data_IF_826167589880
#
_entry.id   IF_826167589880
#
_cell.length_a   1.000
_cell.length_b   1.000
_cell.length_c   1.000
_cell.angle_alpha   90.00
_cell.angle_beta   90.00
_cell.angle_gamma   90.00
#
_symmetry.space_group_name_H-M   'P 1'
#
loop_
_entity.id
_entity.type
_entity.pdbx_description
1 polymer ?
#
# COMPACT_ATOMS: atom_id res chain seq x y z
N UNK A 1 11.17 -10.78 -70.02
CA UNK A 1 11.93 -10.29 -69.50
C UNK A 1 11.98 -10.49 -67.42
N UNK A 2 12.32 -11.82 -66.66
CA UNK A 2 11.61 -11.51 -65.02
C UNK A 2 13.08 -11.09 -64.12
N UNK A 3 13.00 -10.02 -63.73
CA UNK A 3 13.81 -9.67 -62.85
C UNK A 3 13.53 -9.82 -61.41
N UNK A 4 14.46 -10.48 -60.32
CA UNK A 4 14.52 -11.49 -59.02
C UNK A 4 15.20 -10.46 -57.87
N UNK A 5 14.28 -9.85 -56.75
CA UNK A 5 14.96 -9.69 -55.93
C UNK A 5 14.38 -9.58 -54.32
N UNK A 6 15.20 -9.36 -53.68
CA UNK A 6 14.40 -10.22 -52.19
C UNK A 6 14.66 -8.66 -51.28
N UNK A 7 13.90 -8.75 -50.47
CA UNK A 7 13.73 -8.28 -49.18
C UNK A 7 12.95 -8.24 -48.16
N UNK A 8 13.70 -7.94 -46.67
CA UNK A 8 13.44 -8.36 -45.52
C UNK A 8 14.57 -8.13 -44.76
N UNK A 9 14.19 -7.79 -43.92
CA UNK A 9 15.20 -7.18 -42.11
C UNK A 9 15.49 -9.17 -41.61
N UNK A 10 16.00 -9.63 -42.03
CA UNK A 10 16.54 -11.23 -41.81
C UNK A 10 17.53 -10.64 -40.68
N UNK A 11 17.17 -10.90 -39.10
CA UNK A 11 17.40 -10.98 -37.94
C UNK A 11 17.98 -12.62 -37.52
N UNK A 12 19.66 -12.69 -37.35
CA UNK A 12 20.31 -13.86 -36.91
C UNK A 12 19.52 -14.85 -35.70
N UNK A 13 19.05 -15.93 -35.46
CA UNK A 13 18.28 -16.40 -34.69
C UNK A 13 17.21 -16.31 -34.49
N UNK A 14 16.18 -15.32 -35.42
CA UNK A 14 14.79 -14.50 -35.25
C UNK A 14 14.48 -15.00 -36.28
N UNK A 15 12.73 -15.47 -35.81
CA UNK A 15 11.42 -16.19 -37.32
C UNK A 15 12.11 -14.52 -37.71
N UNK A 16 11.70 -14.58 -39.12
CA UNK A 16 11.70 -13.58 -40.15
C UNK A 16 10.84 -13.57 -41.01
N UNK A 17 10.22 -12.69 -41.35
CA UNK A 17 9.43 -13.02 -43.08
C UNK A 17 10.66 -12.20 -44.04
N UNK A 18 10.40 -12.85 -45.14
CA UNK A 18 11.56 -12.93 -46.06
C UNK A 18 10.42 -12.67 -47.43
N UNK A 19 10.62 -11.22 -48.51
CA UNK A 19 9.94 -11.45 -49.37
C UNK A 19 10.72 -11.47 -50.72
N UNK A 20 10.38 -12.29 -51.98
CA UNK A 20 10.89 -12.65 -52.82
C UNK A 20 10.14 -11.99 -53.67
N UNK A 21 10.43 -10.63 -54.73
CA UNK A 21 9.68 -10.29 -55.74
C UNK A 21 10.66 -10.20 -56.97
N UNK A 22 9.34 -10.96 -57.83
CA UNK A 22 9.72 -10.92 -59.52
C UNK A 22 8.90 -10.02 -60.35
N UNK A 23 9.45 -8.98 -61.04
CA UNK A 23 9.45 -8.36 -61.47
C UNK A 23 9.52 -8.50 -63.16
N UNK A 24 8.25 -8.08 -64.15
CA UNK A 24 8.29 -8.60 -65.16
C UNK A 24 8.70 -6.80 -66.22
N UNK A 25 9.81 -6.70 -66.43
CA UNK A 25 10.15 -6.16 -67.18
C UNK A 25 10.23 -5.71 -68.78
N UNK A 26 10.02 -7.03 -69.08
CA UNK A 26 9.37 -7.48 -70.55
C UNK A 26 8.63 -6.28 -71.37
N UNK A 27 7.97 -6.68 -72.74
CA UNK A 27 7.06 -5.63 -73.06
C UNK A 27 5.50 -6.29 -73.26
N UNK A 28 5.72 -7.78 -72.88
CA UNK A 28 4.93 -8.51 -72.87
C UNK A 28 4.26 -9.59 -71.86
N UNK A 29 3.24 -10.37 -71.49
CA UNK A 29 3.34 -11.41 -70.08
C UNK A 29 4.38 -12.02 -70.01
N UNK A 30 4.17 -12.54 -69.41
CA UNK A 30 5.29 -13.82 -69.04
C UNK A 30 4.70 -15.05 -68.65
N UNK A 31 4.32 -16.17 -68.77
CA UNK A 31 3.42 -17.37 -68.79
C UNK A 31 3.75 -18.13 -67.84
N UNK A 32 3.47 -19.27 -67.09
CA UNK A 32 4.29 -20.62 -66.85
C UNK A 32 4.98 -20.34 -66.10
N UNK A 33 5.22 -19.25 -64.98
CA UNK A 33 6.30 -19.07 -64.10
C UNK A 33 6.66 -20.70 -63.08
N UNK A 34 7.58 -20.82 -62.80
CA UNK A 34 8.08 -21.85 -62.06
C UNK A 34 9.31 -21.51 -61.63
N UNK A 35 9.28 -21.05 -60.26
CA UNK A 35 10.29 -21.05 -59.42
C UNK A 35 10.42 -21.51 -58.05
N UNK A 36 11.27 -22.38 -57.76
CA UNK A 36 11.68 -22.39 -56.63
C UNK A 36 12.82 -22.47 -56.22
N UNK A 37 12.82 -21.94 -54.65
CA UNK A 37 13.22 -21.38 -53.61
C UNK A 37 14.66 -22.23 -53.01
N UNK A 38 16.03 -21.97 -53.25
CA UNK A 38 16.84 -22.80 -52.79
C UNK A 38 17.32 -21.68 -51.42
N UNK A 39 17.01 -22.22 -50.06
CA UNK A 39 17.87 -21.52 -49.41
C UNK A 39 18.94 -21.87 -49.12
N UNK A 40 20.23 -21.46 -48.73
CA UNK A 40 21.47 -22.11 -48.62
C UNK A 40 21.71 -22.36 -47.21
N UNK A 41 22.47 -23.24 -47.13
CA UNK A 41 22.72 -23.99 -45.28
C UNK A 41 23.28 -22.93 -44.56
N UNK A 42 22.55 -23.19 -43.22
CA UNK A 42 22.62 -22.00 -42.11
C UNK A 42 20.87 -20.99 -42.49
N UNK A 43 20.35 -21.44 -42.94
CA UNK A 43 18.67 -20.46 -42.86
C UNK A 43 17.44 -21.82 -43.92
N UNK A 44 16.61 -21.21 -42.44
CA UNK A 44 15.78 -22.58 -42.36
C UNK A 44 14.52 -21.94 -42.98
N UNK A 45 13.64 -22.70 -43.69
CA UNK A 45 12.23 -22.37 -44.09
C UNK A 45 11.23 -22.49 -42.89
N UNK A 46 10.80 -22.06 -41.98
CA UNK A 46 9.72 -22.11 -41.08
C UNK A 46 8.37 -22.33 -41.58
N UNK A 47 7.54 -21.17 -42.48
CA UNK A 47 6.45 -21.00 -43.24
C UNK A 47 6.81 -20.84 -44.63
N UNK A 48 5.40 -20.91 -45.00
CA UNK A 48 5.34 -21.06 -46.70
C UNK A 48 5.58 -21.83 -47.54
N UNK A 49 5.57 -21.33 -48.69
CA UNK A 49 6.00 -22.56 -50.22
C UNK A 49 7.28 -22.33 -50.62
N UNK A 50 8.10 -23.46 -50.88
CA UNK A 50 9.42 -23.62 -51.20
C UNK A 50 9.35 -22.88 -53.16
N UNK A 51 8.21 -23.21 -53.33
CA UNK A 51 7.60 -23.50 -54.82
C UNK A 51 6.45 -22.54 -55.36
N UNK A 52 6.65 -21.68 -55.45
CA UNK A 52 5.89 -20.29 -56.54
C UNK A 52 5.50 -20.70 -58.39
N UNK A 53 4.16 -20.89 -58.44
CA UNK A 53 3.68 -20.79 -59.76
C UNK A 53 2.84 -20.09 -60.09
N UNK A 54 3.02 -19.05 -60.75
CA UNK A 54 2.33 -18.48 -61.65
C UNK A 54 1.89 -18.51 -63.22
N UNK A 55 0.25 -18.80 -63.48
CA UNK A 55 0.34 -18.66 -64.95
C UNK A 55 0.24 -17.73 -65.78
N UNK A 56 0.21 -16.20 -65.53
CA UNK A 56 0.04 -15.00 -65.93
C UNK A 56 0.73 -13.82 -65.22
N UNK A 57 2.06 -13.13 -65.60
CA UNK A 57 2.53 -12.12 -64.98
C UNK A 57 2.61 -11.57 -65.98
N UNK A 58 1.42 -9.99 -66.02
CA UNK A 58 1.92 -9.02 -67.13
C UNK A 58 2.98 -8.17 -67.59
N UNK A 59 3.11 -7.60 -68.25
CA UNK A 59 3.81 -6.81 -68.63
C UNK A 59 4.02 -5.20 -67.30
N UNK A 60 5.38 -5.02 -66.79
CA UNK A 60 5.20 -3.96 -65.66
C UNK A 60 4.64 -4.44 -64.43
N UNK A 61 3.96 -5.65 -64.11
CA UNK A 61 3.94 -6.40 -63.21
C UNK A 61 4.60 -7.27 -61.85
N UNK A 62 4.53 -6.97 -61.20
CA UNK A 62 5.10 -7.78 -60.19
C UNK A 62 4.50 -8.65 -59.35
N UNK A 63 4.76 -9.79 -58.46
CA UNK A 63 4.64 -10.99 -57.77
C UNK A 63 5.19 -10.46 -56.49
N UNK A 64 4.83 -10.68 -55.77
CA UNK A 64 5.36 -10.90 -53.77
C UNK A 64 5.25 -12.39 -53.63
N UNK A 65 6.37 -12.73 -53.58
CA UNK A 65 5.97 -14.26 -52.82
C UNK A 65 6.60 -14.09 -50.68
N UNK A 66 6.14 -14.46 -50.38
CA UNK A 66 6.49 -13.86 -49.06
C UNK A 66 6.94 -15.77 -48.40
N UNK A 67 7.89 -16.09 -47.45
CA UNK A 67 8.33 -17.10 -46.68
C UNK A 67 8.83 -16.35 -45.68
N UNK A 68 8.67 -17.38 -44.53
CA UNK A 68 8.84 -17.15 -43.53
C UNK A 68 10.42 -17.91 -43.08
N UNK A 69 11.42 -17.61 -42.58
CA UNK A 69 12.95 -18.29 -42.36
C UNK A 69 13.38 -17.65 -40.86
N UNK A 70 14.32 -18.48 -40.55
CA UNK A 70 15.63 -18.12 -39.45
C UNK A 70 16.91 -18.69 -40.35
N UNK A 71 17.59 -17.62 -39.82
CA UNK A 71 19.07 -17.58 -40.05
C UNK A 71 19.96 -17.79 -38.58
N UNK A 72 20.81 -19.01 -38.80
CA UNK A 72 21.61 -19.22 -37.90
C UNK A 72 22.60 -18.43 -37.61
N UNK A 73 23.05 -17.54 -38.31
CA UNK A 73 24.12 -16.59 -38.20
C UNK A 73 24.39 -15.26 -38.97
N UNK A 74 24.74 -14.53 -38.53
CA UNK A 74 24.42 -13.07 -39.12
C UNK A 74 25.75 -13.49 -40.53
N UNK A 75 25.42 -12.83 -41.46
CA UNK A 75 26.15 -12.04 -42.83
C UNK A 75 25.72 -12.54 -43.94
N UNK A 76 26.49 -12.12 -45.07
CA UNK A 76 25.44 -12.09 -46.55
C UNK A 76 25.21 -13.88 -46.80
N UNK A 77 24.29 -14.08 -47.52
CA UNK A 77 23.85 -15.40 -47.89
C UNK A 77 23.76 -15.38 -49.26
N UNK A 78 23.66 -16.11 -50.17
CA UNK A 78 22.87 -16.47 -51.76
C UNK A 78 21.59 -17.36 -51.35
N UNK A 79 20.13 -16.04 -52.27
CA UNK A 79 19.19 -17.06 -52.23
C UNK A 79 19.82 -18.01 -53.86
N UNK A 80 19.62 -19.46 -53.85
CA UNK A 80 19.64 -19.59 -54.97
C UNK A 80 18.12 -19.87 -56.08
N UNK A 81 17.89 -19.48 -57.30
CA UNK A 81 16.99 -20.13 -57.97
C UNK A 81 17.15 -21.47 -58.36
N UNK A 82 16.58 -22.84 -57.61
CA UNK A 82 17.04 -24.10 -58.29
C UNK A 82 16.65 -25.05 -59.40
N UNK A 83 15.02 -24.09 -59.91
CA UNK A 83 14.65 -24.20 -61.13
C UNK A 83 13.23 -22.67 -60.96
N UNK A 84 14.11 -22.01 -62.09
CA UNK A 84 13.46 -20.97 -62.14
C UNK A 84 13.42 -20.94 -63.98
N UNK A 85 11.66 -21.34 -64.71
CA UNK A 85 11.56 -21.35 -65.98
C UNK A 85 10.29 -20.36 -65.82
N UNK A 86 9.94 -20.00 -67.73
CA UNK A 86 8.61 -18.85 -67.59
C UNK A 86 8.85 -19.14 -69.40
N UNK A 87 7.53 -18.76 -69.57
CA UNK A 87 7.63 -18.16 -71.40
C UNK A 87 7.35 -16.78 -71.31
N UNK A 88 8.64 -16.54 -72.23
CA UNK A 88 8.15 -14.94 -72.73
C UNK A 88 6.96 -14.32 -73.44
N UNK A 89 7.55 -13.19 -74.28
CA UNK A 89 6.40 -12.39 -74.51
C UNK A 89 5.80 -12.86 -75.94
N UNK A 90 6.95 -13.93 -76.67
CA UNK A 90 6.50 -14.30 -77.82
C UNK A 90 6.39 -15.89 -77.19
N UNK A 91 5.73 -16.51 -76.56
CA UNK A 91 5.46 -17.74 -75.91
C UNK A 91 6.94 -18.54 -76.25
N UNK A 92 8.15 -17.84 -75.76
CA UNK A 92 9.43 -18.62 -76.34
C UNK A 92 9.96 -19.47 -74.48
N UNK A 93 9.92 -20.58 -74.27
CA UNK A 93 10.68 -21.15 -73.01
C UNK A 93 11.77 -20.62 -72.99
N UNK A 94 11.79 -19.94 -71.68
CA UNK A 94 13.30 -19.23 -70.90
C UNK A 94 13.01 -20.15 -69.94
N UNK A 95 14.62 -20.37 -69.31
CA UNK A 95 15.19 -21.37 -68.52
C UNK A 95 16.36 -20.46 -67.60
N UNK A 96 16.33 -19.81 -66.75
CA UNK A 96 17.48 -19.24 -65.73
C UNK A 96 17.97 -19.98 -64.48
N UNK A 97 19.48 -20.12 -65.16
CA UNK A 97 20.22 -21.10 -64.77
C UNK A 97 21.07 -20.17 -63.80
N UNK A 98 21.60 -20.60 -62.67
CA UNK A 98 22.37 -19.91 -61.88
C UNK A 98 22.07 -18.80 -60.94
N UNK A 99 20.53 -18.44 -61.02
CA UNK A 99 19.88 -17.48 -60.21
C UNK A 99 20.83 -17.19 -58.90
N UNK A 100 21.31 -16.44 -58.75
CA UNK A 100 21.57 -15.95 -57.41
C UNK A 100 20.83 -14.22 -56.70
N UNK A 101 20.65 -14.26 -55.47
CA UNK A 101 19.90 -13.06 -55.33
C UNK A 101 20.85 -12.88 -53.56
N UNK A 102 21.34 -11.55 -53.68
CA UNK A 102 21.89 -11.38 -52.45
C UNK A 102 21.01 -10.96 -50.88
N UNK A 103 21.49 -11.61 -49.76
CA UNK A 103 20.55 -12.06 -48.72
C UNK A 103 21.27 -11.26 -47.33
N UNK A 104 20.86 -10.17 -47.00
CA UNK A 104 22.07 -9.49 -45.52
C UNK A 104 21.13 -10.03 -44.14
N UNK A 105 21.91 -11.08 -43.87
CA UNK A 105 21.55 -11.31 -42.70
C UNK A 105 21.71 -10.48 -41.34
N UNK A 106 21.14 -9.52 -40.66
CA UNK A 106 21.55 -8.64 -39.26
C UNK A 106 21.92 -9.64 -38.26
N UNK A 107 23.33 -9.24 -37.51
CA UNK A 107 23.50 -10.12 -36.14
C UNK A 107 22.24 -8.94 -35.63
N UNK A 108 21.80 -10.40 -34.47
CA UNK A 108 20.76 -10.32 -33.25
C UNK A 108 21.23 -8.57 -32.93
N UNK A 109 21.13 -7.79 -32.03
CA UNK A 109 21.68 -7.21 -31.22
C UNK A 109 22.09 -8.07 -29.91
N UNK A 110 23.30 -7.36 -29.70
CA UNK A 110 23.43 -8.22 -28.19
C UNK A 110 22.91 -8.58 -27.04
N UNK A 111 22.51 -9.51 -26.80
CA UNK A 111 21.58 -10.09 -25.43
C UNK A 111 22.05 -9.00 -24.47
N UNK A 112 20.87 -8.10 -24.16
CA UNK A 112 21.17 -7.18 -22.80
C UNK A 112 21.34 -7.78 -21.93
N UNK A 113 22.50 -7.83 -21.38
CA UNK A 113 23.31 -8.16 -20.25
C UNK A 113 22.35 -8.82 -19.21
N UNK A 114 21.81 -9.90 -18.73
CA UNK A 114 21.27 -10.13 -17.71
C UNK A 114 20.88 -9.38 -16.25
N UNK A 115 20.00 -8.80 -16.37
CA UNK A 115 19.21 -7.96 -15.23
C UNK A 115 18.87 -9.17 -14.61
N UNK A 116 19.62 -9.77 -13.78
CA UNK A 116 19.22 -9.82 -12.99
C UNK A 116 19.37 -8.95 -11.66
N UNK A 117 18.06 -9.06 -10.78
CA UNK A 117 18.49 -7.83 -9.80
C UNK A 117 19.47 -7.51 -9.13
N UNK A 118 20.03 -6.72 -9.38
CA UNK A 118 21.60 -6.49 -8.66
C UNK A 118 21.68 -6.30 -7.48
N UNK A 119 22.48 -7.56 -6.29
CA UNK A 119 22.20 -6.95 -4.98
C UNK A 119 21.16 -7.40 -4.34
N UNK A 120 20.87 -6.52 -2.62
CA UNK A 120 20.07 -7.24 -1.98
C UNK A 120 19.12 -5.80 -1.96
N UNK A 121 17.71 -5.74 -1.76
CA UNK A 121 17.14 -4.76 -1.21
C UNK A 121 17.67 -3.86 0.78
N UNK A 122 17.92 -2.92 0.30
CA UNK A 122 17.71 -2.00 1.22
C UNK A 122 16.65 -2.09 2.88
N UNK A 123 16.96 -2.74 3.45
CA UNK A 123 15.97 -2.36 4.53
C UNK A 123 16.30 -1.98 5.85
N UNK A 124 15.50 -1.33 6.26
CA UNK A 124 15.68 -0.43 7.39
C UNK A 124 14.74 -0.30 8.40
N UNK A 125 14.90 -0.31 9.34
CA UNK A 125 13.94 -0.16 10.94
C UNK A 125 13.70 1.37 11.10
N UNK A 126 12.66 2.35 10.62
CA UNK A 126 12.84 3.54 10.97
C UNK A 126 11.67 4.16 12.06
N UNK A 127 11.55 2.58 13.19
CA UNK A 127 10.94 2.71 14.57
C UNK A 127 12.23 1.72 15.49
N UNK A 128 13.17 2.45 15.92
CA UNK A 128 14.08 2.20 16.94
C UNK A 128 13.37 2.02 18.34
N UNK A 129 12.56 2.09 18.71
CA UNK A 129 12.25 1.49 20.07
C UNK A 129 10.70 1.31 19.77
N UNK A 130 10.26 0.04 20.34
CA UNK A 130 9.15 -0.40 20.97
C UNK A 130 8.35 -0.54 22.19
N UNK A 131 7.76 -0.31 22.54
CA UNK A 131 6.98 -0.78 23.90
C UNK A 131 6.43 -1.67 24.65
N UNK A 132 7.11 -2.74 25.40
CA UNK A 132 6.95 -3.95 25.90
C UNK A 132 5.80 -4.37 26.31
N UNK A 133 4.69 -5.26 25.60
CA UNK A 133 3.55 -5.93 25.56
C UNK A 133 2.58 -4.93 25.57
N UNK A 134 2.46 -4.01 25.07
CA UNK A 134 1.92 -2.88 24.21
C UNK A 134 1.79 -3.05 22.52
N UNK A 135 0.89 -2.78 22.47
CA UNK A 135 0.52 -2.57 20.76
C UNK A 135 1.10 -1.65 20.27
N UNK A 136 2.18 -1.41 19.46
CA UNK A 136 3.10 -0.12 18.50
C UNK A 136 2.96 -0.28 16.87
N UNK A 137 3.68 0.63 16.78
CA UNK A 137 3.67 0.75 15.07
C UNK A 137 5.53 0.68 14.68
N UNK A 138 5.41 -0.45 14.13
CA UNK A 138 6.80 -0.67 13.58
C UNK A 138 6.92 -0.63 11.93
N UNK A 139 7.38 0.53 11.95
CA UNK A 139 7.71 0.96 10.51
C UNK A 139 8.88 0.63 9.59
N UNK A 140 9.28 0.04 8.65
CA UNK A 140 10.21 -0.82 8.14
C UNK A 140 10.57 0.39 6.49
N UNK A 141 11.65 0.61 6.20
CA UNK A 141 11.67 1.47 4.79
C UNK A 141 12.69 0.70 4.05
N UNK A 142 11.85 0.17 3.04
CA UNK A 142 12.64 -0.90 1.49
C UNK A 142 13.09 0.15 0.60
N UNK A 143 14.25 0.14 -0.09
CA UNK A 143 15.37 0.66 -0.96
C UNK A 143 15.41 0.01 -1.82
N UNK A 144 14.84 0.05 -3.03
CA UNK A 144 15.54 -0.70 -4.40
C UNK A 144 16.38 -0.87 -5.03
N UNK A 145 17.56 -0.74 -4.58
CA UNK A 145 18.93 -0.88 -5.47
C UNK A 145 19.26 -1.90 -6.65
N UNK A 146 18.22 -2.32 -6.79
CA UNK A 146 18.44 -3.71 -7.87
C UNK A 146 18.57 -3.37 -9.72
N UNK A 147 18.42 -1.97 -9.67
CA UNK A 147 18.28 -1.65 -11.10
C UNK A 147 17.02 -1.41 -11.91
N UNK A 148 16.30 -2.42 -11.24
CA UNK A 148 14.83 -2.81 -12.27
C UNK A 148 13.51 -2.56 -11.23
N UNK A 149 12.40 -2.12 -11.88
CA UNK A 149 11.25 -2.08 -11.27
C UNK A 149 10.65 -3.63 -10.61
N UNK A 150 9.97 -3.88 -9.47
CA UNK A 150 9.66 -5.03 -8.69
C UNK A 150 8.61 -4.97 -9.06
N UNK A 151 7.67 -5.54 -8.60
CA UNK A 151 6.35 -6.56 -9.01
C UNK A 151 5.51 -7.44 -7.55
N UNK A 152 4.51 -6.82 -6.88
CA UNK A 152 4.03 -7.75 -5.44
C UNK A 152 4.94 -8.01 -4.52
N UNK A 153 5.84 -6.67 -4.36
CA UNK A 153 6.44 -6.71 -3.05
C UNK A 153 5.61 -6.77 -1.71
N UNK A 154 5.90 -8.08 -1.12
CA UNK A 154 5.57 -8.88 0.04
C UNK A 154 6.26 -8.69 1.26
N UNK A 155 6.49 -8.36 2.18
CA UNK A 155 6.60 -8.01 3.45
C UNK A 155 6.32 -9.14 4.64
N UNK A 156 6.97 -9.71 5.43
CA UNK A 156 6.30 -10.44 6.52
C UNK A 156 7.67 -10.41 7.49
N UNK A 157 6.91 -9.32 9.02
CA UNK A 157 7.73 -9.52 9.76
C UNK A 157 7.27 -10.40 10.71
N UNK A 158 8.51 -11.20 11.85
CA UNK A 158 8.14 -12.20 12.54
C UNK A 158 9.51 -11.82 13.97
N UNK A 159 9.58 -12.07 15.22
CA UNK A 159 9.75 -11.23 16.32
C UNK A 159 9.31 -12.35 17.54
N UNK A 160 10.04 -11.53 18.78
CA UNK A 160 9.27 -12.49 20.11
C UNK A 160 7.98 -11.16 20.51
N UNK A 161 6.95 -11.72 19.78
CA UNK A 161 5.51 -10.90 19.80
C UNK A 161 5.20 -11.51 19.50
N UNK A 162 3.48 -11.04 20.79
CA UNK A 162 2.63 -11.70 21.22
C UNK A 162 1.36 -12.41 19.99
N UNK A 163 1.83 -12.24 19.21
CA UNK A 163 0.59 -12.39 18.04
C UNK A 163 1.63 -12.78 16.98
N UNK A 164 1.52 -13.59 15.31
CA UNK A 164 2.06 -14.34 14.39
C UNK A 164 1.87 -13.51 13.33
N UNK A 165 2.76 -13.72 12.35
CA UNK A 165 3.70 -12.70 11.33
C UNK A 165 2.07 -11.67 10.34
N UNK A 166 2.26 -10.82 10.68
CA UNK A 166 1.88 -9.62 10.01
C UNK A 166 2.54 -9.86 8.66
N UNK A 167 1.82 -9.42 7.59
CA UNK A 167 2.25 -9.40 6.05
C UNK A 167 1.21 -8.40 5.46
N UNK A 168 2.39 -7.66 4.97
CA UNK A 168 1.92 -6.63 4.28
C UNK A 168 2.07 -6.49 2.35
N UNK A 169 1.30 -5.68 1.72
CA UNK A 169 1.96 -5.76 0.03
C UNK A 169 2.31 -4.53 -0.60
N UNK A 170 2.84 -4.20 -1.24
CA UNK A 170 2.60 -3.15 -2.39
C UNK A 170 2.54 -4.02 -3.74
N UNK A 171 1.95 -3.46 -4.72
CA UNK A 171 1.96 -3.93 -6.16
C UNK A 171 2.92 -3.17 -6.65
N UNK A 172 3.89 -2.49 -6.88
CA UNK A 172 5.08 -2.29 -7.28
C UNK A 172 6.08 -1.70 -6.74
N UNK A 173 7.25 -1.47 -6.70
CA UNK A 173 8.51 -0.87 -6.74
C UNK A 173 9.64 -0.14 -7.21
N UNK A 174 9.63 0.82 -8.08
CA UNK A 174 9.92 1.53 -9.49
C UNK A 174 11.80 0.82 -9.07
N UNK A 175 12.29 0.93 -9.95
CA UNK A 175 13.91 1.23 -9.67
C UNK A 175 14.52 2.35 -9.24
N UNK A 176 15.46 2.22 -7.70
CA UNK A 176 16.14 3.39 -7.07
C UNK A 176 14.58 4.11 -6.37
N UNK A 177 13.30 3.41 -6.43
CA UNK A 177 12.54 3.85 -5.33
C UNK A 177 12.12 3.32 -3.59
N UNK A 178 11.61 3.91 -2.80
CA UNK A 178 11.76 3.74 -1.91
C UNK A 178 10.29 3.28 -1.31
N UNK A 179 10.23 2.69 -0.23
CA UNK A 179 9.04 2.31 0.07
C UNK A 179 8.94 1.96 1.67
N UNK A 180 7.67 2.69 2.52
CA UNK A 180 7.40 2.31 3.67
C UNK A 180 6.51 1.14 3.91
N UNK A 181 6.61 -0.05 4.72
CA UNK A 181 5.80 -0.92 5.20
C UNK A 181 5.49 -0.72 6.40
N UNK A 182 4.35 -0.58 7.35
CA UNK A 182 4.08 -0.43 8.70
C UNK A 182 3.10 -1.43 8.91
N UNK A 183 3.42 -1.91 10.47
CA UNK A 183 3.33 -3.30 10.78
C UNK A 183 2.43 -3.09 12.46
N UNK A 184 1.70 -3.57 12.40
CA UNK A 184 0.77 -3.18 14.37
C UNK A 184 1.97 -4.50 15.05
N UNK A 185 2.53 -4.17 16.10
CA UNK A 185 3.40 -5.36 16.49
C UNK A 185 3.03 -5.46 18.40
N UNK A 186 3.21 -6.26 19.00
CA UNK A 186 3.32 -6.40 20.50
C UNK A 186 4.06 -7.13 20.78
N UNK A 187 5.68 -6.22 21.46
CA UNK A 187 6.59 -7.07 21.94
C UNK A 187 6.59 -7.88 22.96
N UNK A 188 6.72 -9.31 23.02
CA UNK A 188 6.58 -10.34 24.55
C UNK A 188 8.21 -9.83 25.27
N UNK A 189 9.05 -9.49 24.58
CA UNK A 189 10.38 -9.43 25.83
C UNK A 189 10.82 -8.36 24.88
N UNK A 190 11.76 -7.99 26.18
CA UNK A 190 12.28 -6.70 26.15
C UNK A 190 13.96 -6.94 26.07
N UNK A 191 14.35 -6.08 25.63
CA UNK A 191 15.87 -5.40 25.12
C UNK A 191 16.42 -4.42 24.33
N UNK A 192 17.62 -4.29 24.87
CA UNK A 192 18.80 -3.12 23.72
C UNK A 192 18.50 -3.48 22.05
N UNK A 193 18.28 -5.13 22.28
CA UNK A 193 18.91 -5.39 20.98
C UNK A 193 17.97 -6.85 20.64
N UNK A 194 16.24 -6.49 20.29
CA UNK A 194 15.65 -8.07 19.97
C UNK A 194 15.40 -7.69 18.80
N UNK A 195 15.61 -8.92 18.14
CA UNK A 195 16.00 -9.14 16.91
C UNK A 195 14.46 -9.49 16.20
N UNK A 196 14.18 -8.85 15.24
CA UNK A 196 13.10 -8.85 14.55
C UNK A 196 13.63 -9.88 12.94
N UNK A 197 12.57 -10.82 12.83
CA UNK A 197 13.46 -11.14 10.92
C UNK A 197 12.14 -10.01 10.10
N UNK A 198 12.66 -10.24 9.11
CA UNK A 198 11.93 -9.51 7.91
C UNK A 198 12.40 -10.27 6.52
N UNK A 199 10.99 -11.12 6.26
CA UNK A 199 10.70 -11.83 4.74
C UNK A 199 10.32 -11.00 3.92
N UNK A 200 11.45 -10.41 2.99
CA UNK A 200 10.75 -10.26 1.73
C UNK A 200 10.88 -10.73 0.56
N UNK A 201 9.59 -10.91 -0.12
CA UNK A 201 8.93 -11.34 -1.28
C UNK A 201 8.85 -10.83 -2.59
N UNK A 202 9.84 -10.79 -3.40
CA UNK A 202 9.05 -9.63 -4.35
C UNK A 202 9.10 -10.44 -6.07
N UNK A 203 7.90 -10.30 -7.01
CA UNK A 203 8.78 -10.85 -8.69
C UNK A 203 8.96 -9.65 -9.09
N UNK A 204 9.54 -10.22 -10.31
CA UNK A 204 10.47 -9.16 -11.18
C UNK A 204 10.16 -9.61 -12.86
N UNK A 205 10.66 -9.24 -13.73
CA UNK A 205 10.68 -9.98 -15.15
C UNK A 205 12.04 -10.65 -15.23
N UNK A 206 12.35 -11.57 -15.62
CA UNK A 206 14.12 -11.91 -15.77
C UNK A 206 14.38 -11.55 -17.10
N UNK A 207 15.56 -11.49 -17.95
CA UNK A 207 16.38 -11.43 -18.98
C UNK A 207 14.86 -11.65 -19.93
N UNK A 208 14.57 -12.95 -19.97
CA UNK A 208 13.17 -13.45 -20.75
C UNK A 208 12.24 -12.93 -21.19
N UNK A 209 12.00 -11.96 -20.40
CA UNK A 209 10.54 -11.71 -19.76
C UNK A 209 9.44 -12.48 -18.95
N UNK A 210 10.03 -13.88 -18.48
CA UNK A 210 9.57 -14.28 -17.81
C UNK A 210 9.38 -13.64 -16.32
N UNK A 211 8.12 -14.30 -15.74
CA UNK A 211 8.43 -13.67 -13.96
C UNK A 211 8.81 -14.71 -13.33
N UNK A 212 9.55 -14.46 -12.43
CA UNK A 212 10.75 -14.95 -11.39
C UNK A 212 10.49 -14.08 -10.27
N UNK A 213 10.49 -14.98 -9.37
CA UNK A 213 10.12 -14.53 -7.72
C UNK A 213 11.67 -14.81 -7.26
N UNK A 214 11.95 -13.67 -6.36
CA UNK A 214 13.06 -13.47 -5.23
C UNK A 214 12.78 -13.55 -3.47
N UNK A 215 12.93 -14.21 -2.65
CA UNK A 215 12.94 -14.10 -1.56
C UNK A 215 14.11 -13.98 -0.62
N UNK A 216 14.48 -12.72 0.09
CA UNK A 216 14.92 -12.14 0.75
C UNK A 216 14.83 -12.04 2.44
N UNK A 217 15.97 -12.51 3.22
CA UNK A 217 15.54 -12.24 4.92
C UNK A 217 16.45 -11.50 5.52
N UNK A 218 15.98 -10.40 6.05
CA UNK A 218 16.88 -9.45 6.74
C UNK A 218 16.44 -9.43 8.91
N UNK A 219 17.61 -9.53 9.15
CA UNK A 219 17.58 -9.45 10.76
C UNK A 219 17.82 -8.42 11.06
N UNK A 220 17.13 -7.14 11.44
CA UNK A 220 16.89 -5.78 12.00
C UNK A 220 17.19 -6.57 13.54
N UNK A 221 17.52 -5.48 14.24
CA UNK A 221 17.27 -5.37 15.73
C UNK A 221 16.51 -3.68 15.89
N UNK A 222 15.46 -3.94 17.15
CA UNK A 222 15.02 -2.73 17.62
C UNK A 222 15.12 -2.71 19.55
N UNK A 223 15.38 -2.03 19.81
CA UNK A 223 15.30 -1.77 21.47
C UNK A 223 13.71 -1.82 21.97
N UNK A 224 13.14 -3.27 22.33
CA UNK A 224 11.97 -3.34 23.15
C UNK A 224 12.59 -2.99 24.84
N UNK A 225 12.13 -1.47 25.17
CA UNK A 225 12.12 -1.57 26.33
C UNK A 225 10.74 -1.66 27.16
N UNK A 226 10.55 -2.27 28.26
CA UNK A 226 8.90 -1.98 29.29
C UNK A 226 9.46 -0.60 28.25
N UNK A 227 7.78 -0.67 28.12
CA UNK A 227 6.91 0.61 28.29
C UNK A 227 7.28 1.39 29.42
N UNK A 228 8.21 2.23 29.17
CA UNK A 228 8.44 3.17 30.91
C UNK A 228 7.17 3.06 31.97
N UNK A 229 7.70 2.58 32.35
CA UNK A 229 7.07 2.80 33.98
C UNK A 229 7.11 4.01 34.06
N UNK A 230 6.12 4.89 33.45
CA UNK A 230 5.99 6.31 33.65
C UNK A 230 6.35 6.71 34.88
N UNK A 231 7.46 7.17 35.41
CA UNK A 231 7.88 7.56 36.71
C UNK A 231 6.80 8.09 37.49
N UNK A 232 5.40 8.57 36.81
CA UNK A 232 4.21 9.03 37.62
C UNK A 232 3.62 7.99 36.83
N UNK A 233 2.35 7.36 37.50
CA UNK A 233 1.33 7.17 36.42
C UNK A 233 0.54 7.66 35.10
N UNK A 234 0.10 7.72 34.75
CA UNK A 234 -0.97 7.96 33.24
C UNK A 234 -1.94 9.13 34.17
N UNK A 235 -1.53 10.13 34.35
CA UNK A 235 -2.41 11.41 33.88
C UNK A 235 -4.35 11.04 33.31
N UNK A 236 -4.93 11.13 33.92
CA UNK A 236 -6.13 10.92 33.09
C UNK A 236 -6.69 12.23 34.06
N UNK A 237 -6.65 13.51 33.12
CA UNK A 237 -7.08 14.86 33.55
C UNK A 237 -9.01 14.81 33.08
N UNK A 238 -9.70 14.57 34.13
CA UNK A 238 -11.44 14.42 33.77
C UNK A 238 -11.60 15.62 34.36
N UNK A 239 -12.35 16.69 33.22
CA UNK A 239 -13.17 17.86 33.09
C UNK A 239 -14.35 17.44 33.67
N UNK A 240 -15.09 18.20 34.68
CA UNK A 240 -16.68 18.32 34.63
C UNK A 240 -16.71 19.88 34.31
N UNK A 241 -17.58 20.04 33.67
CA UNK A 241 -18.82 21.03 33.22
C UNK A 241 -20.58 20.97 33.82
N UNK A 242 -20.68 21.91 34.88
CA UNK A 242 -21.97 21.68 35.47
C UNK A 242 -22.93 23.01 35.37
N UNK A 243 -22.94 23.92 34.80
CA UNK A 243 -23.41 25.29 34.80
C UNK A 243 -24.81 25.66 35.00
N UNK A 244 -24.94 26.22 36.35
CA UNK A 244 -25.90 26.37 36.59
C UNK A 244 -27.69 26.86 36.05
N UNK A 245 -27.27 27.28 34.95
CA UNK A 245 -29.00 27.33 34.02
C UNK A 245 -29.05 26.37 32.73
N UNK A 246 -27.92 25.36 33.15
CA UNK A 246 -28.62 23.71 32.54
C UNK A 246 -28.65 23.12 33.25
N UNK A 247 -29.98 21.53 32.59
CA UNK A 247 -30.62 20.75 33.78
C UNK A 247 -28.73 20.01 34.03
N UNK A 248 -28.94 19.80 35.26
CA UNK A 248 -27.86 19.16 35.90
C UNK A 248 -27.42 18.06 35.60
N UNK A 249 -26.07 17.57 35.36
CA UNK A 249 -25.14 16.31 35.08
C UNK A 249 -24.71 15.59 36.40
N UNK A 250 -24.46 14.00 36.33
CA UNK A 250 -24.17 13.81 37.41
C UNK A 250 -22.81 13.04 37.18
N UNK A 251 -22.25 14.40 36.80
CA UNK A 251 -20.51 14.23 36.51
C UNK A 251 -19.66 13.40 37.75
N UNK A 252 -20.22 14.05 39.22
CA UNK A 252 -20.02 13.61 40.01
C UNK A 252 -20.33 11.97 40.40
N UNK A 253 -21.24 11.61 40.13
CA UNK A 253 -21.94 10.14 40.11
C UNK A 253 -20.28 9.64 39.06
N UNK A 254 -20.47 10.15 37.77
CA UNK A 254 -19.67 9.54 37.03
C UNK A 254 -17.79 9.60 37.26
N UNK A 255 -18.04 10.19 37.90
CA UNK A 255 -16.20 10.51 38.13
C UNK A 255 -15.78 9.46 39.56
N UNK A 256 -16.80 9.26 40.51
CA UNK A 256 -17.11 8.42 41.49
C UNK A 256 -16.92 7.08 40.96
N UNK A 257 -17.55 6.82 40.38
CA UNK A 257 -17.83 5.36 39.64
C UNK A 257 -16.53 5.07 38.80
N UNK A 258 -15.83 5.80 38.40
CA UNK A 258 -14.72 5.82 37.60
C UNK A 258 -13.82 5.61 38.39
N UNK A 259 -13.18 6.43 39.42
CA UNK A 259 -12.51 6.14 40.67
C UNK A 259 -12.50 4.74 41.57
N UNK A 260 -13.82 4.69 41.26
CA UNK A 260 -13.82 3.35 42.55
C UNK A 260 -13.53 2.13 41.28
N UNK A 261 -13.76 1.64 39.99
CA UNK A 261 -12.67 1.16 39.09
C UNK A 261 -11.43 1.19 39.47
N UNK A 262 -10.77 2.45 39.20
CA UNK A 262 -9.28 2.46 39.35
C UNK A 262 -9.06 2.24 40.90
N UNK A 263 -9.43 2.00 41.98
CA UNK A 263 -9.08 1.41 43.14
C UNK A 263 -9.17 -0.37 43.15
N UNK A 264 -10.15 -0.53 42.21
CA UNK A 264 -10.21 -2.42 41.88
C UNK A 264 -9.01 -2.94 40.85
N UNK A 265 -8.73 -2.09 40.08
CA UNK A 265 -7.51 -2.73 39.22
C UNK A 265 -6.35 -2.86 39.66
N UNK A 266 -6.24 -4.22 38.67
CA UNK A 266 -4.64 -4.76 38.35
C UNK A 266 -3.46 -3.75 38.63
N UNK A 267 -3.70 -2.71 38.02
CA UNK A 267 -3.13 -1.59 37.78
C UNK A 267 -2.59 -0.56 38.17
N UNK A 268 -3.70 0.12 39.04
CA UNK A 268 -3.95 1.25 39.87
C UNK A 268 -3.00 2.07 39.81
N UNK A 269 -1.81 1.71 39.86
CA UNK A 269 -0.53 2.53 40.30
C UNK A 269 0.20 2.95 38.92
N UNK A 270 -0.41 2.57 37.91
CA UNK A 270 -0.10 3.37 36.40
C UNK A 270 -1.37 4.32 36.06
N UNK A 271 -1.82 4.78 36.55
CA UNK A 271 -3.19 5.63 36.40
C UNK A 271 -3.15 6.70 37.86
N UNK A 272 -3.31 7.70 37.68
CA UNK A 272 -3.70 9.07 38.35
C UNK A 272 -5.51 10.00 37.69
N UNK A 273 -6.15 9.63 38.67
CA UNK A 273 -6.89 10.72 38.15
C UNK A 273 -7.36 12.32 38.63
N UNK A 274 -6.67 13.35 37.79
CA UNK A 274 -6.95 14.71 38.13
C UNK A 274 -8.27 15.54 37.80
N UNK A 275 -9.06 15.83 39.11
CA UNK A 275 -10.17 16.15 38.32
C UNK A 275 -10.03 17.38 38.52
N UNK A 276 -10.60 18.43 37.33
CA UNK A 276 -11.44 19.62 37.27
C UNK A 276 -12.46 19.92 37.06
N UNK A 277 -13.49 20.56 38.13
CA UNK A 277 -14.75 20.10 38.28
C UNK A 277 -14.84 22.24 37.60
N UNK A 278 -16.11 22.33 37.55
CA UNK A 278 -17.23 23.80 37.16
C UNK A 278 -16.16 24.29 36.10
N UNK A 279 -15.25 23.57 35.24
CA UNK A 279 -14.70 24.35 34.25
C UNK A 279 -14.66 25.24 33.50
N UNK A 280 -13.51 26.43 33.36
CA UNK A 280 -14.01 27.24 32.28
C UNK A 280 -12.96 27.39 31.70
N UNK A 281 -12.90 27.58 30.57
CA UNK A 281 -12.13 27.59 29.39
C UNK A 281 -10.18 27.73 29.63
N UNK A 282 -10.20 29.15 30.60
CA UNK A 282 -9.00 28.83 31.14
C UNK A 282 -8.54 27.78 32.38
N UNK A 283 -9.44 27.34 32.63
CA UNK A 283 -9.02 26.06 33.93
C UNK A 283 -8.70 24.81 32.88
N UNK A 284 -9.21 24.60 31.63
CA UNK A 284 -8.99 23.53 30.74
C UNK A 284 -7.51 23.81 30.75
N UNK A 285 -6.97 25.15 29.83
CA UNK A 285 -6.06 25.32 29.50
C UNK A 285 -4.87 24.87 30.47
N UNK A 286 -5.30 25.62 31.87
CA UNK A 286 -4.09 25.60 32.59
C UNK A 286 -3.67 23.72 33.16
N UNK A 287 -4.76 23.22 33.57
CA UNK A 287 -5.06 21.70 34.07
C UNK A 287 -4.03 21.18 32.45
N UNK A 288 -4.42 21.41 31.10
CA UNK A 288 -3.66 20.57 31.00
C UNK A 288 -2.18 20.67 30.28
N UNK A 289 -1.62 22.10 30.90
CA UNK A 289 -0.32 22.76 31.48
C UNK A 289 0.00 21.91 32.76
N UNK A 290 -0.53 21.74 33.32
CA UNK A 290 -0.19 21.78 35.12
C UNK A 290 0.33 20.38 34.93
N UNK A 291 -1.02 19.49 34.17
CA UNK A 291 -0.53 18.05 34.22
C UNK A 291 -0.75 16.99 32.73
N UNK A 292 -0.15 17.61 32.01
CA UNK A 292 0.61 17.09 30.62
C UNK A 292 -0.37 15.45 30.72
N UNK A 293 -1.65 15.56 30.48
CA UNK A 293 -2.22 14.39 30.54
C UNK A 293 -2.35 13.06 29.12
N UNK A 294 -2.24 11.94 29.41
CA UNK A 294 -2.35 10.93 28.52
C UNK A 294 -3.72 10.98 28.33
N UNK A 295 -4.77 11.14 29.31
CA UNK A 295 -6.26 10.75 28.69
C UNK A 295 -6.66 12.07 28.75
N UNK A 296 -7.86 12.47 28.56
CA UNK A 296 -8.76 13.50 28.76
C UNK A 296 -10.12 13.25 28.51
N UNK A 297 -10.73 12.97 29.86
CA UNK A 297 -12.45 13.06 29.94
C UNK A 297 -13.07 14.13 30.23
N UNK A 298 -14.12 14.79 29.37
CA UNK A 298 -14.75 15.71 29.41
C UNK A 298 -16.23 15.50 29.70
N UNK A 299 -16.75 15.43 30.96
CA UNK A 299 -18.65 15.10 31.32
C UNK A 299 -18.90 16.45 31.39
N UNK A 300 -19.83 17.01 30.05
CA UNK A 300 -20.53 18.10 30.14
C UNK A 300 -22.08 17.63 29.20
N UNK A 301 -22.40 19.52 28.98
CA UNK A 301 -23.29 19.42 27.89
C UNK A 301 -22.28 19.87 27.01
N UNK A 302 -23.22 19.24 25.49
CA UNK A 302 -22.91 19.93 24.47
C UNK A 302 -24.18 20.24 23.11
N UNK A 303 -23.96 20.81 22.53
CA UNK A 303 -24.93 20.75 21.17
C UNK A 303 -24.65 20.38 19.87
N UNK A 304 -25.92 20.81 19.08
CA UNK A 304 -25.81 20.52 17.83
C UNK A 304 -24.54 20.83 16.49
N UNK A 305 -23.81 21.84 16.74
CA UNK A 305 -23.30 22.31 16.45
C UNK A 305 -21.40 21.39 16.35
N UNK A 306 -21.57 20.82 17.99
CA UNK A 306 -20.89 20.39 18.18
C UNK A 306 -20.09 21.09 19.48
N UNK A 307 -20.43 22.21 19.75
CA UNK A 307 -19.93 22.80 20.63
C UNK A 307 -20.21 21.89 22.17
N UNK A 308 -19.45 21.98 22.81
CA UNK A 308 -18.96 22.02 24.87
C UNK A 308 -19.72 23.14 25.04
N UNK A 309 -20.46 23.06 26.54
CA UNK A 309 -20.73 23.81 27.34
C UNK A 309 -20.01 24.16 28.46
N UNK A 310 -18.89 25.46 28.93
CA UNK A 310 -18.29 25.29 30.00
C UNK A 310 -19.00 26.13 30.80
N UNK A 311 -18.82 26.62 32.06
CA UNK A 311 -18.67 28.13 32.89
C UNK A 311 -17.83 28.83 32.31
N UNK A 312 -18.56 30.04 32.78
CA UNK A 312 -17.90 31.33 32.58
C UNK A 312 -17.59 32.09 34.10
N UNK A 313 -17.35 33.06 34.52
CA UNK A 313 -16.99 33.43 35.63
C UNK A 313 -18.36 33.79 36.83
N UNK A 314 -19.70 33.24 36.39
CA UNK A 314 -21.05 33.74 37.18
C UNK A 314 -21.16 31.88 37.24
N UNK A 315 -20.72 31.07 36.78
CA UNK A 315 -21.05 29.33 36.66
C UNK A 315 -22.32 29.55 35.66
N UNK A 316 -22.19 30.45 34.61
CA UNK A 316 -23.56 30.52 33.86
C UNK A 316 -22.89 29.43 32.17
N UNK A 317 -23.77 29.04 31.46
CA UNK A 317 -23.09 28.30 30.17
C UNK A 317 -22.48 29.47 29.38
N UNK A 318 -21.45 29.09 28.69
CA UNK A 318 -20.54 29.44 27.81
C UNK A 318 -20.02 28.59 26.88
N UNK A 319 -20.02 28.60 25.82
CA UNK A 319 -19.83 27.48 24.51
C UNK A 319 -18.37 28.01 24.06
N UNK A 320 -17.76 27.01 24.21
CA UNK A 320 -16.41 26.80 23.36
C UNK A 320 -16.79 25.69 22.20
N UNK A 321 -16.17 26.13 20.24
CA UNK A 321 -16.29 25.86 19.60
C UNK A 321 -15.12 24.44 19.42
N UNK A 322 -15.59 23.46 18.34
CA UNK A 322 -14.89 22.60 18.17
C UNK A 322 -13.54 23.03 17.58
N UNK A 323 -13.49 24.28 16.66
CA UNK A 323 -11.85 24.78 16.61
C UNK A 323 -11.41 25.54 17.87
N UNK A 324 -12.10 25.52 18.53
CA UNK A 324 -11.13 26.46 20.01
C UNK A 324 -10.38 25.58 20.68
N UNK A 325 -11.28 24.44 21.10
CA UNK A 325 -10.77 23.40 21.80
C UNK A 325 -9.61 22.32 21.04
N UNK A 326 -9.75 22.17 19.60
CA UNK A 326 -9.00 21.11 18.84
C UNK A 326 -7.55 22.33 18.60
N UNK A 327 -8.19 23.31 18.37
CA UNK A 327 -6.45 24.18 18.58
C UNK A 327 -5.40 23.87 19.92
N UNK A 328 -6.29 24.13 20.95
CA UNK A 328 -6.13 23.81 21.97
C UNK A 328 -5.75 22.69 22.64
N UNK A 329 -6.29 21.24 22.44
CA UNK A 329 -5.64 20.00 22.28
C UNK A 329 -4.19 19.72 21.30
N UNK A 330 -4.24 20.89 20.06
CA UNK A 330 -3.22 20.33 19.44
C UNK A 330 -1.73 20.50 20.14
N UNK A 331 -1.60 21.76 20.63
CA UNK A 331 -0.48 21.88 21.80
C UNK A 331 -0.05 21.25 22.54
N UNK A 332 -1.16 20.20 23.06
CA UNK A 332 -0.36 18.57 24.10
C UNK A 332 -0.80 17.86 23.03
N UNK A 333 -0.63 17.35 21.67
CA UNK A 333 -0.35 16.13 20.75
C UNK A 333 1.09 15.22 21.26
N UNK A 334 1.78 15.56 22.13
CA UNK A 334 2.99 14.51 22.60
C UNK A 334 2.41 13.90 23.56
N UNK A 335 1.76 14.30 24.37
CA UNK A 335 1.48 13.57 25.71
C UNK A 335 -0.19 13.31 25.23
N UNK A 336 -0.94 13.99 24.82
CA UNK A 336 -2.51 13.36 24.48
C UNK A 336 -2.64 11.87 23.65
N UNK A 337 -3.16 10.85 24.21
CA UNK A 337 -3.27 9.18 23.95
C UNK A 337 -4.50 9.08 23.06
N UNK A 338 -5.67 9.80 24.32
CA UNK A 338 -7.39 9.86 24.13
C UNK A 338 -7.71 10.65 24.66
N UNK A 339 -8.93 11.14 23.95
CA UNK A 339 -9.95 12.01 24.43
C UNK A 339 -11.52 11.52 24.32
N UNK A 340 -12.31 11.55 25.17
CA UNK A 340 -13.58 11.05 25.42
C UNK A 340 -14.32 12.11 25.84
N UNK A 341 -15.13 12.60 24.57
CA UNK A 341 -16.53 13.48 24.72
C UNK A 341 -17.37 12.90 25.37
N UNK A 342 -17.95 12.78 26.73
CA UNK A 342 -18.96 12.59 27.34
C UNK A 342 -19.82 13.96 27.18
N UNK A 343 -20.05 14.75 25.99
CA UNK A 343 -20.97 15.49 25.75
C UNK A 343 -22.04 15.23 24.97
N UNK A 344 -23.21 15.10 24.57
CA UNK A 344 -24.20 15.15 23.36
C UNK A 344 -23.84 15.57 22.01
N UNK A 345 -23.71 15.03 20.96
CA UNK A 345 -23.19 15.40 19.58
C UNK A 345 -22.11 16.20 19.53
N UNK A 346 -20.67 15.24 20.22
CA UNK A 346 -19.79 16.21 20.16
C UNK A 346 -18.97 15.22 19.34
N UNK A 347 -19.66 14.46 17.89
CA UNK A 347 -19.01 14.23 17.11
C UNK A 347 -18.29 15.20 16.18
N UNK A 348 -18.66 16.49 16.03
CA UNK A 348 -17.91 17.43 15.29
C UNK A 348 -16.45 18.09 15.31
N UNK A 349 -16.68 18.10 17.29
CA UNK A 349 -15.28 18.00 17.70
C UNK A 349 -14.38 16.83 17.97
N UNK A 350 -15.34 15.38 18.12
CA UNK A 350 -14.56 14.40 18.17
C UNK A 350 -13.04 14.49 16.37
N UNK A 351 -14.12 14.54 15.77
CA UNK A 351 -13.67 14.76 14.01
C UNK A 351 -12.34 15.72 14.05
N UNK A 352 -12.33 16.94 14.45
CA UNK A 352 -11.48 18.16 14.67
C UNK A 352 -10.14 17.83 15.69
N UNK A 353 -10.60 16.60 16.77
CA UNK A 353 -9.15 16.59 17.44
C UNK A 353 -8.45 15.33 16.65
N UNK A 354 -9.48 14.35 15.98
CA UNK A 354 -8.07 13.27 15.41
C UNK A 354 -7.24 13.32 14.80
N UNK A 355 -6.98 14.53 14.47
CA UNK A 355 -5.70 14.98 13.23
C UNK A 355 -4.28 15.00 14.59
N UNK A 356 -4.75 15.55 15.99
CA UNK A 356 -3.91 15.71 16.71
C UNK A 356 -3.76 14.66 18.32
N UNK A 357 -4.64 13.78 17.99
CA UNK A 357 -5.12 12.92 19.48
C UNK A 357 -5.13 11.46 18.78
N UNK A 358 -4.45 10.20 19.90
CA UNK A 358 -4.39 9.14 19.54
C UNK A 358 -5.53 8.25 19.10
N UNK A 359 -6.52 8.64 19.70
CA UNK A 359 -7.61 8.62 19.95
C UNK A 359 -8.71 9.39 19.98
N UNK A 360 -9.94 9.21 19.50
CA UNK A 360 -11.16 10.51 20.14
C UNK A 360 -12.63 9.52 20.48
N UNK A 361 -13.13 9.74 21.41
CA UNK A 361 -14.46 8.94 21.43
C UNK A 361 -15.58 10.45 21.93
N UNK A 362 -16.55 10.39 20.52
CA UNK A 362 -17.38 11.35 20.43
C UNK A 362 -19.01 10.80 20.55
N UNK A 363 -20.20 11.66 20.90
CA UNK A 363 -21.88 11.08 21.06
C UNK A 363 -21.46 11.48 19.64
N UNK A 364 -22.42 10.77 18.83
CA UNK A 364 -22.69 11.34 17.42
C UNK A 364 -24.57 11.91 17.65
N UNK A 365 -25.27 11.99 18.45
CA UNK A 365 -26.26 12.46 19.15
C UNK A 365 -26.26 12.46 20.81
N UNK A 366 -27.67 12.39 21.23
CA UNK A 366 -28.18 13.31 22.16
C UNK A 366 -27.37 11.50 22.94
N UNK A 367 -26.99 11.32 24.01
CA UNK A 367 -27.13 10.36 25.30
C UNK A 367 -27.88 10.27 26.23
N UNK A 368 -28.52 9.12 26.95
CA UNK A 368 -29.04 9.35 28.31
C UNK A 368 -27.91 9.48 29.28
N UNK A 369 -27.42 10.11 30.83
CA UNK A 369 -26.90 10.79 31.41
C UNK A 369 -26.05 9.48 32.30
N UNK A 370 -27.37 8.34 32.71
CA UNK A 370 -27.05 7.22 32.56
C UNK A 370 -26.40 6.37 32.00
N UNK A 371 -26.67 6.44 30.52
CA UNK A 371 -25.63 5.68 29.49
C UNK A 371 -24.01 6.27 29.23
N UNK A 372 -24.08 7.72 29.08
CA UNK A 372 -22.87 8.42 29.47
C UNK A 372 -21.96 7.81 30.84
N UNK A 373 -22.38 7.27 31.84
CA UNK A 373 -22.28 6.97 32.86
C UNK A 373 -21.42 5.06 33.07
N UNK A 374 -22.37 4.63 32.33
CA UNK A 374 -22.25 3.35 31.96
C UNK A 374 -21.01 2.78 30.93
N UNK A 375 -21.36 3.63 30.24
CA UNK A 375 -19.71 3.71 29.14
C UNK A 375 -18.82 4.06 29.36
N UNK A 376 -18.89 5.03 30.46
CA UNK A 376 -17.51 5.47 31.46
C UNK A 376 -16.61 4.40 32.07
N UNK A 377 -17.78 3.57 32.99
CA UNK A 377 -17.41 2.63 33.67
C UNK A 377 -16.84 1.84 32.91
N UNK A 378 -17.60 0.93 31.99
CA UNK A 378 -17.46 -0.33 31.17
C UNK A 378 -15.57 0.12 30.43
N UNK A 379 -15.49 1.48 29.91
CA UNK A 379 -14.39 1.75 29.13
C UNK A 379 -13.39 2.06 29.93
N UNK A 380 -13.12 1.93 32.04
CA UNK A 380 -12.02 2.60 32.00
C UNK A 380 -11.43 1.72 33.05
N UNK A 381 -13.09 0.09 32.87
CA UNK A 381 -12.51 -1.36 33.71
C UNK A 381 -11.73 -1.53 33.04
N UNK A 382 -11.74 -1.20 31.25
CA UNK A 382 -10.64 -2.05 30.17
C UNK A 382 -9.10 -1.59 30.50
N UNK A 383 -9.67 -0.35 30.62
CA UNK A 383 -8.59 1.12 30.23
C UNK A 383 -7.69 0.11 31.77
N UNK A 384 -7.94 0.72 32.84
CA UNK A 384 -7.25 0.32 34.23
C UNK A 384 -6.47 -1.17 34.06
N UNK A 385 -7.11 -2.69 33.34
CA UNK A 385 -6.59 -3.33 32.94
C UNK A 385 -5.70 -3.51 31.68
N UNK A 386 -5.20 -2.55 31.28
CA UNK A 386 -3.96 -2.49 30.55
C UNK A 386 -4.55 -2.76 28.96
N UNK A 387 -6.04 -2.83 28.45
CA UNK A 387 -6.75 -2.65 27.55
C UNK A 387 -6.09 -1.69 26.42
N UNK A 388 -5.72 -2.03 25.38
CA UNK A 388 -5.67 -0.62 24.45
C UNK A 388 -7.13 -0.35 24.25
N UNK A 389 -7.04 1.53 23.57
CA UNK A 389 -8.29 2.31 23.74
C UNK A 389 -9.69 1.85 22.92
N UNK A 390 -8.94 0.79 21.77
CA UNK A 390 -10.22 0.46 20.80
C UNK A 390 -11.05 -1.08 21.88
N UNK A 391 -10.30 -1.63 22.51
CA UNK A 391 -10.81 -2.95 23.74
C UNK A 391 -11.63 -2.37 24.79
N UNK A 392 -10.89 -1.24 25.33
CA UNK A 392 -11.54 -0.13 26.16
C UNK A 392 -13.46 0.25 25.87
N UNK A 393 -13.43 1.09 24.17
CA UNK A 393 -14.38 1.56 23.80
C UNK A 393 -15.13 0.28 23.75
N UNK A 394 -14.87 -0.57 23.12
CA UNK A 394 -15.54 -2.18 22.72
C UNK A 394 -16.46 -2.68 24.45
N UNK A 395 -15.21 -2.59 25.28
CA UNK A 395 -16.53 -2.68 26.74
C UNK A 395 -16.96 -1.64 26.97
N UNK A 396 -16.87 -0.41 26.85
CA UNK A 396 -17.89 0.13 27.33
C UNK A 396 -19.52 0.38 26.55
N UNK A 397 -19.24 -0.24 25.01
CA UNK A 397 -20.69 -0.13 24.49
C UNK A 397 -20.90 -1.40 25.05
N UNK A 398 -20.14 -2.96 25.49
CA UNK A 398 -20.97 -4.31 25.87
C UNK A 398 -21.52 -3.95 27.25
N UNK A 399 -21.02 -2.72 28.28
CA UNK A 399 -22.12 -2.52 29.31
C UNK A 399 -22.92 -2.00 28.91
N UNK A 400 -23.20 -1.11 28.12
CA UNK A 400 -24.61 -0.37 27.45
C UNK A 400 -25.46 -1.45 26.85
N UNK A 401 -25.11 -2.62 26.50
CA UNK A 401 -25.27 -3.38 25.63
C UNK A 401 -26.20 -4.77 27.05
N UNK A 402 -24.97 -4.92 27.75
CA UNK A 402 -25.79 -5.43 29.14
C UNK A 402 -27.09 -5.10 29.89
N UNK A 403 -27.36 -3.51 29.54
CA UNK A 403 -28.62 -2.91 30.60
C UNK A 403 -29.43 -2.60 29.53
N UNK A 404 -31.13 -3.63 29.68
CA UNK A 404 -32.29 -3.51 28.91
C UNK A 404 -32.67 -2.35 28.65
N UNK A 405 -32.64 -1.25 30.24
CA UNK A 405 -33.06 0.17 30.21
C UNK A 405 -32.32 1.23 29.20
N UNK A 406 -31.09 0.72 28.55
CA UNK A 406 -29.97 1.54 28.08
C UNK A 406 -30.12 1.25 26.22
N UNK A 407 -31.33 0.49 26.40
CA UNK A 407 -31.20 -0.54 24.54
C UNK A 407 -30.94 0.77 23.68
N UNK A 408 -30.60 0.24 22.61
CA UNK A 408 -30.07 1.28 21.41
C UNK A 408 -28.88 2.58 21.90
N UNK A 409 -28.58 2.86 23.24
CA UNK A 409 -27.60 3.97 23.65
C UNK A 409 -26.13 3.45 23.05
N UNK A 410 -26.09 2.16 22.83
CA UNK A 410 -24.52 1.72 22.51
C UNK A 410 -24.05 2.07 21.26
N UNK A 411 -24.86 2.79 20.35
CA UNK A 411 -24.68 2.79 19.05
C UNK A 411 -24.50 4.38 19.00
N UNK A 412 -24.59 5.28 19.95
CA UNK A 412 -23.98 6.84 20.17
C UNK A 412 -22.73 7.09 20.53
N UNK A 413 -21.70 6.39 21.74
CA UNK A 413 -20.79 6.13 21.59
C UNK A 413 -20.01 6.01 20.53
N UNK A 414 -18.91 6.97 19.61
CA UNK A 414 -18.26 6.49 18.58
C UNK A 414 -16.72 7.00 18.42
N UNK A 415 -15.83 5.48 18.81
CA UNK A 415 -14.20 5.52 18.10
C UNK A 415 -13.68 6.42 17.28
N UNK A 416 -13.10 7.44 16.83
CA UNK A 416 -12.32 7.78 15.75
C UNK A 416 -11.12 7.80 16.04
N UNK A 417 -10.38 6.26 15.21
CA UNK A 417 -8.68 6.27 15.57
C UNK A 417 -8.21 7.46 14.66
N UNK A 418 -6.65 7.12 14.94
CA UNK A 418 -6.09 7.89 14.68
C UNK A 418 -5.67 8.69 13.47
N UNK A 419 -5.86 9.78 13.05
CA UNK A 419 -5.73 10.78 11.57
C UNK A 419 -4.71 9.66 10.88
N UNK A 420 -4.66 9.44 9.50
CA UNK A 420 -3.53 9.00 8.36
C UNK A 420 -2.77 10.15 8.29
#
# INVERSE_FOLDING_TARGET
MIEVSVTGDVVAERRSLLSIRFANTGTGPCTDMVFKVGLPPGIVLLDGKERVVLSTLPAGRDHVHEITVQARTAGPFDLVGVNFSYRDENDEPVRVTGLRVGLSVRAAPAAVITRQPSGRLGVVCETPRLGLGTWDRLSILVSNGAGIALEDVTMAVTGPFAEPVQRSRIPALGADAKARFTFHVNPGEAGRHVPIKVRTTYAYRDGSGRPATRTQEDVLTVTVQPTPAIAEGQTILYLAANPRDLPPLRSDDEMRRVKERLQLARHRDRYRIEPALAVRFDDISQALVDHEPAVVHFSGHGDRDGNLHIEDNNGRSTEVTPEGLAALFSLHSKTLRCVILNACYSERLARNLVPHVGHVVGMRSRILDTAAVEFSVGFYLSLFAGSPVPDAFARGCAHLLSRPDLAGQHNTPTLYPPGP
#
